data_IF_658940059970
#
_entry.id   IF_658940059970
#
_cell.length_a   1.000
_cell.length_b   1.000
_cell.length_c   1.000
_cell.angle_alpha   90.00
_cell.angle_beta   90.00
_cell.angle_gamma   90.00
#
_symmetry.space_group_name_H-M   'P 1'
#
loop_
_entity.id
_entity.type
_entity.pdbx_description
1 polymer ?
#
# COMPACT_ATOMS: atom_id res chain seq x y z
N UNK A 1 -44.97 33.35 -20.82
CA UNK A 1 -43.52 32.97 -21.46
C UNK A 1 -42.67 32.56 -20.29
N UNK A 2 -42.87 31.76 -19.39
CA UNK A 2 -42.22 31.52 -18.18
C UNK A 2 -40.90 30.28 -18.42
N UNK A 3 -39.74 31.02 -18.78
CA UNK A 3 -38.92 29.66 -18.08
C UNK A 3 -38.70 29.32 -16.67
N UNK A 4 -38.98 28.00 -16.61
CA UNK A 4 -38.92 27.65 -14.97
C UNK A 4 -37.10 28.21 -14.77
N UNK A 5 -37.03 28.80 -13.76
CA UNK A 5 -35.92 28.64 -12.83
C UNK A 5 -35.25 27.61 -12.93
N UNK A 6 -35.68 26.53 -12.82
CA UNK A 6 -35.38 25.32 -11.77
C UNK A 6 -34.60 24.25 -13.01
N UNK A 7 -34.58 24.96 -13.88
CA UNK A 7 -33.47 24.16 -15.16
C UNK A 7 -31.84 24.45 -14.75
N UNK A 8 -31.39 25.96 -14.28
CA UNK A 8 -29.89 25.84 -14.16
C UNK A 8 -29.40 25.19 -13.09
N UNK A 9 -29.59 25.17 -12.10
CA UNK A 9 -29.12 24.42 -10.60
C UNK A 9 -29.01 23.08 -11.26
N UNK A 10 -29.65 22.29 -11.80
CA UNK A 10 -29.77 21.13 -11.83
C UNK A 10 -28.54 20.55 -13.14
N UNK A 11 -28.14 21.17 -13.56
CA UNK A 11 -26.91 21.37 -14.64
C UNK A 11 -25.99 21.19 -13.80
N UNK A 12 -25.35 21.79 -12.94
CA UNK A 12 -24.34 22.44 -11.78
C UNK A 12 -23.96 20.95 -10.65
N UNK A 13 -25.15 19.78 -10.21
CA UNK A 13 -25.29 18.99 -9.46
C UNK A 13 -24.48 18.04 -10.68
N UNK A 14 -24.75 17.84 -11.53
CA UNK A 14 -23.94 16.83 -12.71
C UNK A 14 -22.59 17.21 -13.03
N UNK A 15 -22.41 17.84 -13.03
CA UNK A 15 -20.87 18.17 -13.12
C UNK A 15 -19.85 18.00 -11.89
N UNK A 16 -20.29 18.07 -10.85
CA UNK A 16 -19.16 18.28 -9.40
C UNK A 16 -19.02 16.37 -9.22
N UNK A 17 -19.58 15.59 -9.29
CA UNK A 17 -19.77 14.19 -9.14
C UNK A 17 -18.32 13.44 -9.40
N UNK A 18 -17.68 13.70 -10.69
CA UNK A 18 -16.23 12.57 -10.63
C UNK A 18 -15.32 12.61 -9.60
N UNK A 19 -15.68 12.20 -8.32
CA UNK A 19 -14.65 11.86 -7.40
C UNK A 19 -13.85 10.78 -8.03
N UNK A 20 -12.11 11.13 -8.44
CA UNK A 20 -11.45 10.14 -8.84
C UNK A 20 -10.82 9.31 -7.77
N UNK A 21 -11.45 8.59 -7.36
CA UNK A 21 -11.35 7.20 -6.24
C UNK A 21 -9.78 6.61 -6.70
N UNK A 22 -8.57 7.10 -6.70
CA UNK A 22 -7.28 6.61 -7.51
C UNK A 22 -7.14 5.28 -6.71
N UNK A 23 -7.81 4.38 -7.33
CA UNK A 23 -7.78 2.81 -6.87
C UNK A 23 -5.94 2.43 -6.63
N UNK A 24 -5.34 2.23 -5.28
CA UNK A 24 -4.36 1.58 -5.00
C UNK A 24 -4.25 0.42 -5.27
N UNK A 25 -3.66 -0.35 -6.46
CA UNK A 25 -3.29 -1.67 -7.03
C UNK A 25 -2.40 -1.44 -5.82
N UNK A 26 -2.50 -2.71 -4.83
CA UNK A 26 -1.57 -3.22 -3.79
C UNK A 26 -1.19 -4.52 -4.48
N UNK A 27 0.54 -4.41 -4.96
CA UNK A 27 1.16 -5.85 -5.24
C UNK A 27 1.51 -6.64 -4.48
N UNK A 28 1.48 -6.46 -3.21
CA UNK A 28 1.94 -7.68 -2.34
C UNK A 28 1.47 -9.33 -2.31
N UNK A 29 0.50 -9.42 -3.22
CA UNK A 29 -0.13 -10.46 -3.65
C UNK A 29 -0.26 -11.85 -2.68
N UNK A 30 -0.50 -11.38 -1.14
CA UNK A 30 -1.09 -11.59 -0.17
C UNK A 30 -1.58 -11.89 0.93
N UNK A 31 -2.19 -12.37 1.52
CA UNK A 31 -3.29 -11.56 2.59
C UNK A 31 -2.66 -11.33 3.62
N UNK A 32 -1.13 -12.23 4.00
CA UNK A 32 -0.51 -11.89 5.25
C UNK A 32 -0.10 -10.34 5.42
N UNK A 33 0.13 -9.67 4.04
CA UNK A 33 0.50 -8.47 4.19
C UNK A 33 -1.03 -7.22 3.90
N UNK A 34 -1.84 -7.81 4.14
CA UNK A 34 -3.19 -6.90 4.17
C UNK A 34 -2.93 -5.88 5.11
N UNK A 35 -3.18 -4.58 4.09
CA UNK A 35 -3.30 -3.28 4.45
C UNK A 35 -1.49 -2.84 4.54
N UNK A 36 -0.84 -3.57 3.95
CA UNK A 36 0.75 -2.62 3.42
C UNK A 36 0.38 -2.10 2.24
N UNK A 37 1.48 -1.58 2.26
CA UNK A 37 1.33 -0.69 0.33
C UNK A 37 2.77 -1.41 -0.24
N UNK A 38 2.44 -2.24 -1.51
CA UNK A 38 3.95 -2.79 -2.13
C UNK A 38 3.45 -1.80 -3.23
N UNK A 39 4.74 -1.45 -3.97
CA UNK A 39 4.55 -0.58 -5.02
C UNK A 39 5.80 -0.09 -5.02
N UNK A 40 6.06 0.67 -6.50
CA UNK A 40 7.37 1.56 -6.93
C UNK A 40 7.22 2.68 -6.41
N UNK A 41 8.19 3.04 -5.61
CA UNK A 41 8.42 4.57 -4.87
C UNK A 41 9.51 5.01 -4.91
N UNK A 42 9.53 6.71 -5.36
CA UNK A 42 10.88 7.20 -5.63
C UNK A 42 11.43 7.50 -3.87
N UNK A 43 12.87 7.37 -4.05
CA UNK A 43 13.77 7.51 -2.55
C UNK A 43 14.93 7.58 -3.00
N UNK A 44 15.33 9.08 -2.52
CA UNK A 44 16.90 9.05 -2.46
C UNK A 44 17.06 8.80 -3.86
N UNK A 45 16.94 9.71 -4.98
CA UNK A 45 17.26 9.62 -6.32
C UNK A 45 17.14 8.53 -6.97
N UNK A 46 16.61 7.19 -6.06
CA UNK A 46 16.44 5.65 -6.71
C UNK A 46 14.92 5.43 -6.65
N UNK A 47 14.09 4.65 -7.66
CA UNK A 47 12.66 3.84 -7.81
C UNK A 47 13.53 2.42 -7.06
N UNK A 48 12.32 2.06 -5.98
CA UNK A 48 12.34 1.41 -5.34
C UNK A 48 10.93 -0.12 -5.41
N UNK A 49 10.91 -0.94 -5.36
CA UNK A 49 9.89 -1.26 -5.00
C UNK A 49 9.59 -1.69 -3.50
N UNK A 50 8.97 -1.25 -2.50
CA UNK A 50 8.79 -0.98 -1.39
C UNK A 50 7.64 -1.64 -0.78
N UNK A 51 7.76 -2.49 0.48
CA UNK A 51 6.72 -3.03 1.09
C UNK A 51 6.32 -2.02 2.37
N UNK A 52 5.64 -1.47 2.66
CA UNK A 52 5.65 -0.63 3.98
C UNK A 52 4.44 -1.00 4.68
N UNK A 53 4.50 -1.61 5.76
CA UNK A 53 3.52 -2.08 6.83
C UNK A 53 3.36 -1.29 7.97
N UNK A 54 3.62 0.26 7.64
CA UNK A 54 3.97 1.12 9.36
C UNK A 54 2.79 1.20 10.16
N UNK A 55 2.60 0.66 11.27
CA UNK A 55 1.87 0.91 12.18
C UNK A 55 0.22 0.13 11.94
N UNK A 56 0.64 -0.95 11.08
CA UNK A 56 -0.67 -1.86 10.94
C UNK A 56 -0.30 -3.04 12.42
N UNK A 57 -0.05 -2.83 13.27
CA UNK A 57 -0.03 -3.28 14.68
C UNK A 57 -0.03 -4.83 14.83
N UNK A 58 1.18 -4.62 13.81
CA UNK A 58 1.80 -6.52 13.46
C UNK A 58 2.04 -6.89 15.03
N UNK A 59 1.78 -8.31 15.27
CA UNK A 59 2.51 -9.06 16.54
C UNK A 59 3.07 -10.04 16.66
N UNK A 60 3.43 -10.46 14.96
CA UNK A 60 4.82 -11.41 14.60
C UNK A 60 5.25 -10.89 13.40
N UNK A 61 5.99 -11.73 13.18
CA UNK A 61 6.92 -11.22 11.90
C UNK A 61 6.60 -12.47 10.90
N UNK A 62 5.49 -12.77 10.89
CA UNK A 62 5.10 -13.99 10.20
C UNK A 62 5.19 -13.87 8.11
N UNK A 63 4.56 -12.42 8.49
CA UNK A 63 4.15 -11.35 6.84
C UNK A 63 5.40 -11.44 6.31
N UNK A 64 6.23 -11.36 7.02
CA UNK A 64 7.58 -11.29 6.31
C UNK A 64 8.36 -12.37 5.68
N UNK A 65 7.60 -13.77 5.88
CA UNK A 65 8.17 -14.45 5.01
C UNK A 65 7.79 -14.88 3.90
N UNK A 66 6.71 -13.65 3.84
CA UNK A 66 5.86 -13.85 2.08
C UNK A 66 5.74 -12.94 1.86
N UNK A 67 7.29 -12.00 1.58
CA UNK A 67 7.66 -10.27 1.09
C UNK A 67 7.53 -11.45 -0.61
N UNK A 68 6.85 -10.06 -1.36
CA UNK A 68 6.99 -10.02 -3.18
C UNK A 68 8.73 -10.37 -3.03
N UNK A 69 9.14 -11.19 -4.18
CA UNK A 69 10.60 -11.03 -4.37
C UNK A 69 10.90 -9.84 -4.98
N UNK A 70 9.78 -9.03 -5.33
CA UNK A 70 11.11 -7.68 -5.93
C UNK A 70 11.29 -6.59 -5.32
N UNK A 71 11.27 -7.25 -3.72
CA UNK A 71 11.21 -6.11 -2.29
C UNK A 71 12.28 -5.71 -2.71
N UNK A 72 12.61 -4.22 -2.74
CA UNK A 72 13.91 -4.22 -2.47
C UNK A 72 14.14 -2.68 -1.13
N UNK A 73 13.22 -2.67 -0.31
CA UNK A 73 13.31 -1.77 1.04
C UNK A 73 11.47 -2.31 1.53
N UNK A 74 11.95 -2.42 3.01
CA UNK A 74 10.94 -2.64 3.61
C UNK A 74 10.87 -1.89 4.77
N UNK A 75 9.41 -0.68 4.97
CA UNK A 75 9.56 -0.58 5.83
C UNK A 75 8.28 -1.08 7.20
N UNK A 76 8.76 -1.59 8.39
CA UNK A 76 7.86 -2.32 8.81
C UNK A 76 7.99 -2.10 10.59
N UNK A 77 7.90 -0.19 10.53
CA UNK A 77 8.25 0.50 11.58
C UNK A 77 6.57 0.35 12.44
N UNK A 78 6.93 0.82 13.76
CA UNK A 78 5.41 0.93 14.64
C UNK A 78 4.53 -0.16 15.19
N UNK A 79 5.29 -1.11 14.86
CA UNK A 79 4.33 -2.67 15.38
C UNK A 79 4.50 -3.53 16.27
N UNK A 80 3.91 -3.85 16.95
CA UNK A 80 3.95 -4.64 18.08
C UNK A 80 4.46 -6.18 18.59
N UNK A 81 6.00 -6.03 17.92
CA UNK A 81 6.97 -7.51 17.51
C UNK A 81 7.61 -7.39 19.68
N UNK A 82 6.91 -8.82 19.68
CA UNK A 82 7.44 -8.85 21.39
C UNK A 82 9.03 -10.03 21.38
N UNK A 83 8.85 -10.42 20.12
CA UNK A 83 10.43 -11.13 19.84
C UNK A 83 10.88 -10.96 18.45
N UNK A 84 11.97 -10.81 18.41
CA UNK A 84 12.47 -10.88 16.61
C UNK A 84 13.24 -12.20 16.62
N UNK A 85 12.53 -13.31 15.83
CA UNK A 85 13.71 -14.43 15.72
C UNK A 85 14.77 -14.05 14.63
N UNK A 86 15.71 -15.53 14.85
CA UNK A 86 16.65 -15.24 14.32
C UNK A 86 16.35 -15.51 12.35
N UNK A 87 15.63 -15.74 12.01
CA UNK A 87 15.10 -16.33 10.66
C UNK A 87 13.62 -15.17 10.80
N UNK A 88 13.40 -13.94 9.51
CA UNK A 88 12.57 -13.09 9.48
C UNK A 88 11.94 -13.35 8.32
N UNK A 89 12.49 -13.75 7.19
CA UNK A 89 12.48 -13.89 6.21
C UNK A 89 12.53 -15.29 5.27
N UNK A 90 12.60 -16.27 6.12
CA UNK A 90 11.99 -17.41 5.84
C UNK A 90 13.66 -18.04 5.05
N UNK A 91 13.47 -19.49 4.79
CA UNK A 91 14.72 -20.00 4.24
C UNK A 91 14.75 -20.30 3.03
N UNK A 92 13.92 -19.85 2.17
CA UNK A 92 14.83 -19.05 0.93
C UNK A 92 15.10 -17.75 0.58
N UNK A 93 16.38 -18.28 0.25
CA UNK A 93 16.85 -16.55 0.15
C UNK A 93 16.59 -15.71 -1.17
N UNK A 94 15.51 -15.32 -1.94
CA UNK A 94 15.16 -14.71 -2.87
C UNK A 94 14.98 -13.61 -2.82
N UNK A 95 15.15 -12.68 -1.65
CA UNK A 95 15.25 -11.27 -1.72
C UNK A 95 16.51 -10.81 -1.88
N UNK A 96 17.36 -10.84 -2.70
CA UNK A 96 18.40 -10.45 -3.24
C UNK A 96 18.92 -8.88 -3.23
N UNK A 97 17.55 -8.00 -3.48
CA UNK A 97 17.96 -6.98 -3.64
C UNK A 97 17.05 -5.61 -2.39
N UNK A 98 16.95 -6.64 -0.98
CA UNK A 98 16.18 -5.86 -0.13
C UNK A 98 17.64 -5.27 1.01
N UNK A 99 16.81 -4.19 1.04
CA UNK A 99 18.26 -3.27 1.57
C UNK A 99 17.43 -2.65 3.10
#
# INVERSE_FOLDING_TARGET
>A
MSLPKCSIITLWIFLSAIVFTKARVDKCGTLLLDGCFCGQQYHDDQTFFIVNCTGLGFRNTDALKLLPEETEMLVFTGNHISTLPTNLFGEENYLKRLK
#
